data_IF_910541888405
#
_entry.id   IF_910541888405
#
_cell.length_a   1.000
_cell.length_b   1.000
_cell.length_c   1.000
_cell.angle_alpha   90.00
_cell.angle_beta   90.00
_cell.angle_gamma   90.00
#
_symmetry.space_group_name_H-M   'P 1'
#
loop_
_entity.id
_entity.type
_entity.pdbx_description
1 polymer ?
#
# COMPACT_ATOMS: atom_id res chain seq x y z
N UNK A 1 15.94 -22.45 -3.97
CA UNK A 1 15.34 -21.12 -4.73
C UNK A 1 14.97 -20.16 -3.76
N UNK A 2 16.43 -19.12 -3.96
CA UNK A 2 15.94 -18.17 -2.95
C UNK A 2 15.59 -16.95 -4.48
N UNK A 3 14.92 -16.53 -4.31
CA UNK A 3 13.52 -15.51 -4.82
C UNK A 3 14.40 -14.15 -4.57
N UNK A 4 15.07 -13.32 -5.13
CA UNK A 4 15.48 -11.78 -5.32
C UNK A 4 14.21 -11.29 -4.45
N UNK A 5 14.22 -10.68 -3.24
CA UNK A 5 13.30 -10.40 -2.72
C UNK A 5 13.01 -8.34 -3.22
N UNK A 6 12.51 -8.81 -3.84
CA UNK A 6 11.90 -7.30 -4.80
C UNK A 6 11.72 -6.49 -3.95
N UNK A 7 13.05 -5.30 -3.59
CA UNK A 7 12.58 -3.96 -3.11
C UNK A 7 12.51 -2.97 -3.70
N UNK A 8 10.93 -2.54 -3.64
CA UNK A 8 10.63 -1.54 -4.19
C UNK A 8 11.23 -0.11 -3.77
N UNK A 9 11.57 0.96 -5.25
CA UNK A 9 12.06 1.76 -5.32
C UNK A 9 11.64 2.90 -4.10
N UNK A 10 10.26 3.12 -4.09
CA UNK A 10 9.51 3.70 -2.74
C UNK A 10 8.02 3.61 -2.09
N UNK A 11 8.18 4.25 -1.03
CA UNK A 11 7.39 3.50 -0.21
C UNK A 11 6.15 4.43 -0.07
N UNK A 12 4.55 4.65 -0.50
CA UNK A 12 3.59 5.27 -0.21
C UNK A 12 3.24 5.25 1.10
N UNK A 13 2.74 5.79 2.37
CA UNK A 13 2.06 6.18 3.33
C UNK A 13 0.77 6.63 2.69
N UNK A 14 -0.15 5.88 3.55
CA UNK A 14 -1.21 6.02 3.21
C UNK A 14 -2.22 6.35 5.06
N UNK A 15 -3.13 7.16 5.10
CA UNK A 15 -4.13 7.23 6.16
C UNK A 15 -5.14 7.34 6.17
N UNK A 16 -5.50 6.37 4.85
CA UNK A 16 -7.12 6.40 4.38
C UNK A 16 -7.64 5.56 5.47
N UNK A 17 -9.30 5.64 5.48
CA UNK A 17 -9.72 4.54 6.02
C UNK A 17 -9.69 3.30 6.22
N UNK A 18 -10.05 2.64 6.83
CA UNK A 18 -10.09 0.91 6.78
C UNK A 18 -10.85 0.63 5.59
N UNK A 19 -9.93 -0.09 4.71
CA UNK A 19 -10.85 -0.46 3.31
C UNK A 19 -10.50 0.25 2.61
N UNK A 20 -10.08 1.64 2.77
CA UNK A 20 -9.88 2.35 1.11
C UNK A 20 -8.54 2.47 0.28
N UNK A 21 -7.88 0.97 0.86
CA UNK A 21 -6.56 0.69 0.11
C UNK A 21 -6.04 0.17 -1.38
N UNK A 22 -7.08 -0.78 -1.54
CA UNK A 22 -6.83 -1.60 -2.40
C UNK A 22 -6.67 -0.79 -4.10
N UNK A 23 -7.07 0.24 -4.28
CA UNK A 23 -6.74 0.81 -5.92
C UNK A 23 -5.50 1.18 -5.60
N UNK A 24 -5.21 1.99 -4.68
CA UNK A 24 -3.38 2.45 -4.40
C UNK A 24 -2.66 1.41 -3.98
N UNK A 25 -3.05 0.14 -3.46
CA UNK A 25 -1.68 -0.77 -3.22
C UNK A 25 -1.90 -1.34 -4.94
N UNK A 26 -2.60 -1.10 -5.69
CA UNK A 26 -2.48 -1.83 -7.31
C UNK A 26 -1.42 -0.56 -7.85
N UNK A 27 -2.08 0.65 -7.97
CA UNK A 27 -0.76 1.90 -8.83
C UNK A 27 0.14 1.57 -7.89
N UNK A 28 0.90 1.92 -7.04
CA UNK A 28 1.88 2.02 -6.40
C UNK A 28 2.46 0.51 -6.92
N UNK A 29 2.42 -0.76 -6.12
CA UNK A 29 2.85 -1.93 -7.21
C UNK A 29 3.09 -1.70 -8.61
N UNK A 30 1.95 -1.22 -9.63
CA UNK A 30 2.30 -0.77 -11.12
C UNK A 30 3.62 0.02 -11.49
N UNK A 31 3.75 0.99 -10.53
CA UNK A 31 5.07 2.24 -10.87
C UNK A 31 6.04 1.47 -9.86
N UNK A 32 6.38 0.58 -9.41
CA UNK A 32 7.91 -0.04 -8.82
C UNK A 32 7.50 0.13 -7.68
N UNK A 33 6.68 0.94 -6.94
CA UNK A 33 6.44 1.10 -5.46
C UNK A 33 5.68 0.09 -4.61
N UNK A 34 5.53 0.40 -3.24
CA UNK A 34 4.75 -0.48 -2.22
C UNK A 34 4.22 0.63 -1.41
N UNK A 35 3.06 0.15 -1.01
CA UNK A 35 1.68 1.26 0.09
C UNK A 35 2.17 0.56 1.45
N UNK A 36 2.15 1.34 2.36
CA UNK A 36 1.73 1.25 3.95
C UNK A 36 1.05 1.56 4.28
N UNK A 37 0.07 0.62 4.70
CA UNK A 37 -1.37 1.63 4.96
C UNK A 37 -1.36 1.62 6.54
N UNK A 38 -1.56 2.63 6.94
CA UNK A 38 -2.07 2.91 8.39
C UNK A 38 -3.35 3.78 8.49
N UNK A 39 -4.04 2.92 8.61
CA UNK A 39 -5.22 3.67 9.29
C UNK A 39 -5.71 3.92 10.34
N UNK A 40 -5.87 4.47 11.16
CA UNK A 40 -6.02 5.71 12.11
C UNK A 40 -7.83 5.92 12.31
N UNK A 41 -8.73 5.34 11.51
CA UNK A 41 -10.12 5.16 11.71
C UNK A 41 -10.81 4.56 10.87
N UNK A 42 -12.08 4.27 10.89
CA UNK A 42 -12.85 3.49 10.16
C UNK A 42 -13.92 4.28 10.20
N UNK A 43 -15.06 4.28 8.78
CA UNK A 43 -15.81 4.89 8.57
C UNK A 43 -16.88 4.13 9.64
N UNK A 44 -17.87 4.66 10.18
CA UNK A 44 -19.32 3.72 9.94
C UNK A 44 -20.29 4.28 9.31
N UNK A 45 -21.21 3.61 9.04
CA UNK A 45 -22.69 3.96 8.33
C UNK A 45 -23.41 4.57 9.15
#
# INVERSE_FOLDING_TARGET
MNSHAHVPEWTLVSLRPRGQHAAMRRAARALGGQLLPLSPWALRA
#
